data_IF_678850892185
#
_entry.id   IF_678850892185
#
_cell.length_a   1.000
_cell.length_b   1.000
_cell.length_c   1.000
_cell.angle_alpha   90.00
_cell.angle_beta   90.00
_cell.angle_gamma   90.00
#
_symmetry.space_group_name_H-M   'P 1'
#
loop_
_entity.id
_entity.type
_entity.pdbx_description
1 polymer ?
#
# COMPACT_ATOMS: atom_id res chain seq x y z
N UNK A 1 31.27 9.96 3.78
CA UNK A 1 31.34 9.03 2.97
C UNK A 1 31.68 7.40 4.45
N UNK A 2 30.40 7.12 3.92
CA UNK A 2 30.58 5.61 4.39
C UNK A 2 29.19 4.74 3.74
N UNK A 3 28.70 4.88 2.71
CA UNK A 3 28.31 3.81 1.87
C UNK A 3 28.54 2.81 1.96
N UNK A 4 28.36 1.89 2.77
CA UNK A 4 28.10 0.44 1.78
C UNK A 4 27.21 -0.42 2.16
N UNK A 5 26.64 -0.79 0.93
CA UNK A 5 25.18 -2.25 0.79
C UNK A 5 26.02 -3.04 1.48
N UNK A 6 24.76 -3.55 2.65
CA UNK A 6 25.27 -4.83 2.93
C UNK A 6 24.20 -5.86 1.61
N UNK A 7 24.90 -6.71 0.45
CA UNK A 7 24.69 -7.56 -0.02
C UNK A 7 24.61 -8.85 0.59
N UNK A 8 23.36 -9.64 0.04
CA UNK A 8 22.96 -11.22 0.47
C UNK A 8 24.45 -11.77 0.29
N UNK A 9 24.77 -12.49 1.75
CA UNK A 9 25.84 -13.98 1.38
C UNK A 9 24.82 -15.30 1.96
N UNK A 10 24.45 -16.06 1.37
CA UNK A 10 24.26 -16.99 2.01
C UNK A 10 25.76 -18.38 1.97
N UNK A 11 26.33 -18.29 2.96
CA UNK A 11 26.85 -19.85 3.19
C UNK A 11 26.65 -20.79 3.92
N UNK A 12 26.01 -21.59 3.42
CA UNK A 12 26.04 -22.89 3.85
C UNK A 12 27.29 -23.51 5.06
N UNK A 13 27.20 -23.41 6.19
CA UNK A 13 27.88 -24.38 6.97
C UNK A 13 27.52 -25.61 7.63
N UNK A 14 27.99 -26.66 6.79
CA UNK A 14 28.07 -28.00 7.51
C UNK A 14 29.07 -28.16 8.06
N UNK A 15 29.41 -28.20 9.28
CA UNK A 15 30.66 -28.75 9.78
C UNK A 15 30.94 -29.09 11.23
N UNK A 16 30.59 -29.93 11.38
CA UNK A 16 31.07 -31.02 13.10
C UNK A 16 30.80 -30.46 14.14
N UNK A 17 29.75 -31.38 14.79
CA UNK A 17 29.43 -31.62 16.34
C UNK A 17 30.98 -32.00 16.75
N UNK A 18 31.57 -30.46 17.59
CA UNK A 18 32.62 -30.32 18.46
C UNK A 18 31.98 -29.80 19.94
N UNK A 19 31.56 -30.21 20.93
CA UNK A 19 31.00 -29.49 22.06
C UNK A 19 32.33 -28.73 22.57
N UNK A 20 32.70 -27.88 22.69
CA UNK A 20 33.47 -27.50 23.88
C UNK A 20 32.54 -26.01 24.04
N UNK A 21 32.03 -26.60 25.28
CA UNK A 21 31.47 -25.08 25.59
C UNK A 21 32.48 -24.05 26.28
N UNK A 22 33.27 -23.15 25.53
CA UNK A 22 33.28 -22.60 26.12
C UNK A 22 32.67 -21.02 26.68
N UNK A 23 32.62 -21.46 28.30
CA UNK A 23 32.18 -20.30 29.00
C UNK A 23 32.44 -18.70 29.40
N UNK A 24 32.13 -18.21 28.23
CA UNK A 24 32.40 -16.74 28.31
C UNK A 24 32.48 -15.80 29.27
N UNK A 25 33.32 -15.64 29.53
CA UNK A 25 33.50 -15.10 31.02
C UNK A 25 33.39 -13.83 30.95
N UNK A 26 32.27 -13.45 31.13
CA UNK A 26 31.97 -11.37 30.77
C UNK A 26 32.10 -10.41 31.87
N UNK A 27 32.64 -11.86 33.23
CA UNK A 27 33.81 -10.71 34.65
C UNK A 27 34.17 -9.28 34.19
N UNK A 28 35.31 -9.56 33.42
CA UNK A 28 36.32 -8.49 32.95
C UNK A 28 35.37 -6.87 31.70
N UNK A 29 34.05 -7.58 31.53
CA UNK A 29 33.83 -6.49 30.36
C UNK A 29 33.09 -5.26 31.44
N UNK A 30 33.92 -4.15 30.29
CA UNK A 30 33.12 -2.57 31.14
C UNK A 30 31.51 -2.92 30.95
N UNK A 31 31.21 -1.86 31.61
CA UNK A 31 29.31 -1.23 31.86
C UNK A 31 28.71 -1.55 30.63
N UNK A 32 29.54 -0.45 30.06
CA UNK A 32 29.15 0.15 28.72
C UNK A 32 29.37 -1.18 27.28
N UNK A 33 30.56 -1.69 27.36
CA UNK A 33 29.89 -3.20 26.13
C UNK A 33 28.97 -4.48 26.72
N UNK A 34 28.84 -4.64 28.09
CA UNK A 34 28.14 -5.28 29.32
C UNK A 34 26.73 -5.42 28.59
N UNK A 35 26.33 -3.39 28.59
CA UNK A 35 25.09 -2.98 28.24
C UNK A 35 24.67 -3.39 26.63
N UNK A 36 26.11 -3.09 25.31
CA UNK A 36 25.26 -3.14 24.22
C UNK A 36 25.36 -4.58 23.83
N UNK A 37 25.95 -6.13 24.66
CA UNK A 37 25.85 -6.91 24.46
C UNK A 37 24.33 -7.51 25.29
N UNK A 38 24.16 -7.04 26.50
CA UNK A 38 22.31 -7.23 27.05
C UNK A 38 23.02 -8.39 28.20
N UNK A 39 24.36 -8.29 28.59
CA UNK A 39 24.68 -9.01 29.82
C UNK A 39 24.04 -8.81 31.41
N UNK A 40 23.27 -9.07 31.53
CA UNK A 40 21.88 -8.16 32.45
C UNK A 40 22.55 -8.47 34.13
N UNK A 41 23.38 -9.29 34.53
CA UNK A 41 24.00 -9.87 36.01
C UNK A 41 25.04 -9.18 36.08
N UNK A 42 25.86 -9.20 34.88
CA UNK A 42 26.96 -8.03 34.63
C UNK A 42 27.07 -6.41 34.80
N UNK A 43 25.88 -6.06 34.05
CA UNK A 43 25.35 -4.47 34.20
C UNK A 43 24.86 -4.36 36.08
N UNK A 44 24.26 -4.95 36.63
CA UNK A 44 23.72 -5.24 37.76
C UNK A 44 24.65 -5.17 39.00
N UNK A 45 25.37 -6.13 38.71
CA UNK A 45 26.91 -6.17 39.85
C UNK A 45 27.91 -4.95 39.52
N UNK A 46 27.98 -3.98 38.43
CA UNK A 46 28.69 -3.14 38.10
C UNK A 46 27.72 -1.72 38.60
N UNK A 47 26.67 -1.96 38.78
CA UNK A 47 25.47 -0.83 39.20
C UNK A 47 25.79 -0.78 40.76
N UNK A 48 25.40 -1.91 41.20
CA UNK A 48 25.57 -2.09 42.76
C UNK A 48 27.00 -2.44 43.26
N UNK A 49 28.29 -1.97 42.58
CA UNK A 49 29.41 -1.53 42.98
C UNK A 49 29.48 -0.52 42.98
N UNK A 50 28.72 0.59 42.72
CA UNK A 50 28.89 1.86 42.88
C UNK A 50 28.56 2.47 41.43
N UNK A 51 28.49 2.04 40.42
CA UNK A 51 28.82 2.93 38.93
C UNK A 51 27.25 3.68 38.99
N UNK A 52 27.46 4.67 38.54
CA UNK A 52 26.23 6.20 38.70
C UNK A 52 26.07 5.68 37.21
N UNK A 53 24.51 5.18 36.80
CA UNK A 53 23.77 5.22 35.73
C UNK A 53 23.23 6.15 34.61
N UNK A 54 23.88 7.33 35.36
CA UNK A 54 23.74 8.49 34.80
C UNK A 54 25.09 9.15 34.24
N UNK A 55 26.06 8.62 34.81
CA UNK A 55 27.61 9.01 34.49
C UNK A 55 27.48 8.73 32.41
N UNK A 56 27.90 9.64 31.81
CA UNK A 56 28.07 9.48 30.54
C UNK A 56 29.78 9.02 30.18
N UNK A 57 29.79 8.36 28.57
CA UNK A 57 30.91 8.15 28.61
C UNK A 57 31.71 8.89 28.01
N UNK A 58 32.48 8.60 27.50
CA UNK A 58 33.54 10.22 26.49
C UNK A 58 33.07 10.27 25.79
N UNK A 59 32.03 9.84 24.70
CA UNK A 59 31.07 10.72 23.82
C UNK A 59 30.04 10.75 23.89
N UNK A 60 29.94 11.67 25.69
CA UNK A 60 28.74 11.97 25.92
C UNK A 60 27.36 10.72 25.97
N UNK A 61 27.56 9.85 26.15
CA UNK A 61 26.27 8.77 25.57
C UNK A 61 26.60 8.13 27.14
N UNK A 62 24.78 7.86 27.47
CA UNK A 62 24.76 7.25 28.78
C UNK A 62 24.42 5.66 28.46
N UNK A 63 24.19 5.18 29.45
CA UNK A 63 23.95 3.62 29.78
C UNK A 63 22.97 3.37 28.80
N UNK A 64 21.72 4.34 29.00
CA UNK A 64 20.53 3.94 28.43
C UNK A 64 20.16 4.49 27.08
N UNK A 65 21.23 5.46 26.65
CA UNK A 65 21.05 5.18 24.77
C UNK A 65 21.82 3.63 24.35
N UNK A 66 22.74 3.11 25.14
CA UNK A 66 23.23 1.73 24.62
C UNK A 66 22.24 0.97 24.87
N UNK A 67 21.80 0.39 25.93
CA UNK A 67 20.75 -0.14 25.88
C UNK A 67 19.48 0.03 24.85
N UNK A 68 18.84 1.24 24.85
CA UNK A 68 17.72 1.97 24.08
C UNK A 68 18.40 1.14 22.18
N UNK A 69 19.49 1.84 22.05
CA UNK A 69 20.07 1.38 20.57
C UNK A 69 19.57 -0.21 20.09
N UNK A 70 20.59 -1.05 21.07
CA UNK A 70 20.58 -2.50 21.87
C UNK A 70 19.00 -3.40 21.59
N UNK A 71 18.22 -2.83 21.68
CA UNK A 71 16.76 -2.76 22.10
C UNK A 71 16.82 -3.95 23.68
N UNK A 72 17.87 -3.67 24.45
CA UNK A 72 17.89 -4.20 25.83
C UNK A 72 16.83 -3.85 26.59
N UNK A 73 15.91 -4.47 26.54
CA UNK A 73 14.33 -3.95 27.50
C UNK A 73 14.36 -3.82 28.79
N UNK A 74 15.01 -5.06 29.63
CA UNK A 74 15.25 -5.28 30.66
C UNK A 74 16.52 -4.39 31.47
N UNK A 75 17.72 -4.05 30.67
CA UNK A 75 18.14 -3.28 30.94
C UNK A 75 17.89 -1.99 31.18
N UNK A 76 16.98 -1.04 30.43
CA UNK A 76 16.43 0.06 29.92
C UNK A 76 15.38 0.24 31.56
N UNK A 77 14.55 -0.87 31.97
CA UNK A 77 13.83 -1.24 32.81
C UNK A 77 14.44 -0.68 34.24
N UNK A 78 15.78 -1.76 34.35
CA UNK A 78 16.75 -1.46 35.26
C UNK A 78 17.47 -0.27 35.95
N UNK A 79 17.83 0.38 34.43
CA UNK A 79 18.76 1.55 34.51
C UNK A 79 17.57 2.68 35.29
N UNK A 80 16.38 2.74 34.24
CA UNK A 80 15.38 3.60 34.90
C UNK A 80 15.29 3.42 36.08
N UNK A 81 14.97 2.52 36.81
CA UNK A 81 14.66 2.13 38.52
C UNK A 81 15.73 2.48 39.50
N UNK A 82 16.78 2.60 38.60
CA UNK A 82 18.21 3.45 39.61
C UNK A 82 18.38 4.78 38.94
N UNK A 83 17.27 5.41 38.66
CA UNK A 83 17.31 7.08 38.38
C UNK A 83 17.93 7.58 36.73
N UNK A 84 18.19 6.52 35.88
CA UNK A 84 18.48 7.06 34.77
C UNK A 84 17.30 7.54 34.15
N UNK A 85 17.80 9.08 33.48
CA UNK A 85 17.20 10.22 32.98
C UNK A 85 16.05 9.41 31.94
N UNK A 86 15.33 9.48 31.34
CA UNK A 86 14.78 8.93 30.03
C UNK A 86 14.89 9.82 29.09
N UNK A 87 14.67 11.07 28.44
CA UNK A 87 15.30 11.95 27.76
C UNK A 87 16.29 12.64 28.07
N UNK A 88 17.43 12.38 28.32
CA UNK A 88 18.89 12.69 28.57
C UNK A 88 19.61 12.75 27.21
N UNK A 89 19.64 14.17 26.85
CA UNK A 89 20.48 14.15 25.42
C UNK A 89 22.17 13.65 25.65
N UNK A 90 22.18 13.16 24.55
CA UNK A 90 23.67 12.42 24.25
C UNK A 90 24.39 12.65 22.94
N UNK A 91 25.67 11.56 22.99
CA UNK A 91 26.09 11.75 22.01
C UNK A 91 26.73 13.12 20.83
N UNK A 92 27.33 13.01 19.92
CA UNK A 92 27.55 14.08 18.88
C UNK A 92 26.01 14.34 18.22
N UNK A 93 25.21 14.15 17.93
CA UNK A 93 24.23 14.51 17.45
C UNK A 93 22.77 14.97 18.49
N UNK A 94 23.23 15.16 19.78
CA UNK A 94 22.29 15.45 20.89
C UNK A 94 21.29 14.94 20.94
N UNK A 95 20.87 13.88 20.88
CA UNK A 95 19.61 12.88 20.75
C UNK A 95 19.52 12.02 22.31
N UNK A 96 17.98 11.76 22.54
CA UNK A 96 17.69 11.26 23.62
C UNK A 96 17.81 9.22 23.21
N UNK A 97 17.63 8.70 24.30
CA UNK A 97 17.61 6.95 24.19
C UNK A 97 16.66 6.79 22.86
N UNK A 98 15.15 7.44 23.06
CA UNK A 98 14.03 6.86 21.99
C UNK A 98 14.26 7.73 20.74
N UNK A 99 15.58 8.66 20.02
CA UNK A 99 16.01 9.02 19.42
C UNK A 99 16.59 7.68 18.48
N UNK A 100 17.33 7.12 19.12
CA UNK A 100 18.26 6.48 19.03
C UNK A 100 17.50 4.63 18.82
N UNK A 101 16.73 4.34 19.48
CA UNK A 101 15.50 3.08 19.75
C UNK A 101 14.87 4.29 18.45
N UNK A 102 14.50 4.42 18.13
CA UNK A 102 13.90 4.91 16.56
C UNK A 102 14.95 4.90 15.53
N UNK A 103 16.10 5.27 15.36
CA UNK A 103 16.66 5.28 14.54
C UNK A 103 16.87 4.11 13.92
N UNK A 104 16.96 3.29 14.64
CA UNK A 104 17.15 1.68 14.67
C UNK A 104 15.60 0.76 14.71
N UNK A 105 14.96 1.34 14.39
CA UNK A 105 14.09 0.52 14.50
C UNK A 105 13.00 -0.12 14.77
N UNK A 106 13.58 -0.16 16.57
CA UNK A 106 13.47 -0.91 17.29
C UNK A 106 11.60 -0.70 18.17
N UNK A 107 10.45 -1.10 17.46
CA UNK A 107 9.16 -0.81 17.90
C UNK A 107 9.00 -1.10 19.58
N UNK A 108 9.86 -2.27 19.75
CA UNK A 108 9.46 -2.47 21.61
C UNK A 108 9.89 -1.74 22.15
N UNK A 109 11.34 -0.99 22.05
CA UNK A 109 11.82 -0.32 22.61
C UNK A 109 11.48 0.88 22.80
N UNK A 110 10.64 2.09 21.53
CA UNK A 110 10.26 2.91 21.51
C UNK A 110 8.74 2.99 22.58
N UNK A 111 8.11 1.83 22.45
CA UNK A 111 7.25 1.59 23.27
C UNK A 111 7.35 1.72 24.67
N UNK A 112 8.24 0.39 24.91
CA UNK A 112 8.94 0.76 26.24
C UNK A 112 9.42 2.30 26.82
N UNK A 113 9.84 2.96 26.29
CA UNK A 113 10.40 4.42 26.36
C UNK A 113 9.27 5.72 26.56
N UNK A 114 8.31 5.46 25.65
CA UNK A 114 7.30 5.97 25.98
C UNK A 114 6.57 5.81 27.01
N UNK A 115 6.39 4.18 27.41
CA UNK A 115 5.49 3.80 29.03
C UNK A 115 6.19 4.37 30.20
N UNK A 116 7.70 4.78 30.21
CA UNK A 116 8.19 5.49 30.76
C UNK A 116 8.20 7.20 30.48
N UNK A 117 7.12 7.44 30.02
CA UNK A 117 7.34 8.76 29.62
C UNK A 117 8.30 9.42 28.93
N UNK A 118 9.04 8.79 27.82
CA UNK A 118 9.49 9.70 26.55
C UNK A 118 8.48 10.74 26.28
N UNK A 119 9.57 12.06 25.92
CA UNK A 119 8.79 12.68 24.84
C UNK A 119 9.28 12.61 23.33
N UNK A 120 8.54 11.90 21.97
CA UNK A 120 9.09 11.39 20.99
C UNK A 120 9.00 12.99 20.25
N UNK A 121 8.53 13.59 20.86
CA UNK A 121 8.31 15.48 19.79
C UNK A 121 9.72 16.63 20.11
N UNK A 122 10.35 15.90 21.02
CA UNK A 122 11.68 15.98 21.23
C UNK A 122 12.93 16.45 20.01
N UNK A 123 13.54 16.95 19.46
CA UNK A 123 14.20 17.21 18.73
C UNK A 123 15.80 16.89 18.83
N UNK A 124 16.46 16.25 18.10
CA UNK A 124 17.97 15.98 17.96
C UNK A 124 18.44 16.97 17.18
N UNK A 125 20.25 16.96 17.29
CA UNK A 125 20.99 17.66 16.93
C UNK A 125 20.73 17.86 14.95
N UNK A 126 20.57 16.69 14.23
CA UNK A 126 19.58 17.25 13.08
C UNK A 126 18.22 17.42 12.86
N UNK A 127 18.01 18.30 13.73
CA UNK A 127 16.86 19.04 13.94
C UNK A 127 15.24 18.16 13.36
N UNK A 128 15.63 16.85 13.32
CA UNK A 128 14.58 15.79 13.54
C UNK A 128 14.23 15.45 14.88
N UNK A 129 12.47 15.01 14.68
CA UNK A 129 11.91 14.19 15.92
C UNK A 129 11.90 12.87 15.44
N UNK A 130 11.41 12.04 16.84
CA UNK A 130 10.88 10.57 16.44
C UNK A 130 10.23 10.28 14.93
N UNK A 131 8.89 10.76 14.59
CA UNK A 131 8.24 10.71 13.64
C UNK A 131 8.79 10.85 12.18
N UNK A 132 9.77 11.89 12.43
CA UNK A 132 11.00 12.18 10.89
C UNK A 132 12.01 11.36 10.86
N UNK A 133 12.85 10.64 12.17
CA UNK A 133 13.40 9.47 11.86
C UNK A 133 12.87 8.53 11.48
N UNK A 134 11.98 7.94 11.49
CA UNK A 134 10.87 6.60 11.65
C UNK A 134 10.58 6.67 10.38
N UNK A 135 10.30 7.65 9.78
CA UNK A 135 9.86 7.99 8.36
C UNK A 135 11.04 8.16 7.57
N UNK A 136 12.21 8.84 7.79
CA UNK A 136 13.21 8.90 6.97
C UNK A 136 13.93 7.21 7.03
N UNK A 137 14.03 6.26 7.66
CA UNK A 137 14.97 5.48 7.73
C UNK A 137 13.54 3.98 7.46
N UNK A 138 12.33 4.63 6.89
CA UNK A 138 11.35 3.58 6.75
C UNK A 138 10.50 2.82 7.86
N UNK A 139 10.69 2.97 9.05
CA UNK A 139 10.36 2.25 9.88
C UNK A 139 9.01 2.39 10.26
N UNK A 140 7.92 1.78 9.28
CA UNK A 140 6.86 1.93 9.43
C UNK A 140 5.86 1.49 10.20
N UNK A 141 6.40 0.73 11.04
CA UNK A 141 5.21 0.25 12.89
C UNK A 141 5.71 1.24 13.39
N UNK A 142 6.97 1.99 13.84
CA UNK A 142 7.20 2.98 14.63
C UNK A 142 6.17 4.14 13.82
N UNK A 143 6.46 4.36 12.90
CA UNK A 143 5.66 5.45 12.06
C UNK A 143 3.73 5.57 12.87
N UNK A 144 3.26 4.33 12.66
CA UNK A 144 1.94 3.73 12.67
C UNK A 144 1.59 4.07 14.12
N UNK A 145 3.16 3.40 15.01
CA UNK A 145 2.56 3.77 16.95
C UNK A 145 2.86 4.85 16.83
N UNK A 146 3.34 6.15 16.53
CA UNK A 146 3.75 7.46 16.78
C UNK A 146 2.74 8.28 16.81
N UNK A 147 1.73 8.43 15.43
CA UNK A 147 0.68 8.66 15.02
C UNK A 147 -0.67 8.58 15.99
N UNK A 148 -0.79 6.82 16.15
CA UNK A 148 -1.52 6.36 16.98
C UNK A 148 -1.54 7.17 18.46
N UNK A 149 -0.28 7.19 18.67
CA UNK A 149 -0.25 7.88 20.03
C UNK A 149 0.14 9.47 20.37
N UNK A 150 -0.60 10.14 18.79
CA UNK A 150 -0.97 11.72 19.08
C UNK A 150 0.18 12.78 18.40
N UNK A 151 1.38 11.81 17.50
CA UNK A 151 1.95 12.71 17.10
C UNK A 151 1.18 13.36 15.85
N UNK A 152 1.60 14.33 15.45
CA UNK A 152 1.08 15.15 14.45
C UNK A 152 1.95 14.42 12.98
N UNK A 153 0.76 14.27 11.76
CA UNK A 153 1.25 13.28 10.88
C UNK A 153 1.63 14.28 9.94
N UNK A 154 1.30 16.11 10.03
CA UNK A 154 2.11 17.00 9.33
C UNK A 154 3.37 17.73 9.99
N UNK A 155 3.62 17.10 10.93
CA UNK A 155 4.89 18.13 11.79
C UNK A 155 5.84 18.31 11.08
N UNK A 156 6.37 19.65 10.90
CA UNK A 156 7.57 19.72 10.57
C UNK A 156 8.65 19.53 11.38
N UNK A 157 9.92 19.47 11.02
CA UNK A 157 11.18 19.23 11.76
C UNK A 157 11.90 20.86 11.81
N UNK A 158 13.15 20.83 11.78
CA UNK A 158 13.93 22.56 12.13
C UNK A 158 14.27 22.63 10.83
N UNK A 159 14.47 21.50 10.26
CA UNK A 159 14.61 21.17 8.15
C UNK A 159 13.15 21.70 7.64
N UNK A 160 12.81 22.20 8.10
CA UNK A 160 11.26 22.54 7.25
C UNK A 160 9.97 21.47 7.01
N UNK A 161 10.78 19.83 7.02
CA UNK A 161 10.51 18.77 6.26
C UNK A 161 9.41 18.26 7.18
N UNK A 162 8.11 17.73 6.46
CA UNK A 162 7.39 16.72 7.03
C UNK A 162 7.46 15.41 7.00
N UNK A 163 6.92 13.98 7.65
CA UNK A 163 7.43 12.68 7.45
C UNK A 163 7.30 12.16 5.85
N UNK A 164 6.24 13.17 5.50
CA UNK A 164 6.57 12.38 4.22
C UNK A 164 7.00 12.94 3.01
N UNK A 165 7.47 13.78 3.49
CA UNK A 165 8.97 14.73 2.67
C UNK A 165 9.77 14.16 2.79
N UNK A 166 10.55 13.55 4.29
CA UNK A 166 11.54 12.60 4.33
C UNK A 166 11.34 11.28 3.61
N UNK A 167 10.14 10.62 3.70
CA UNK A 167 9.99 9.38 3.18
C UNK A 167 9.90 9.35 1.47
N UNK A 168 9.66 10.68 1.14
CA UNK A 168 9.46 11.00 -0.68
C UNK A 168 11.28 11.03 -0.59
N UNK A 169 12.09 11.52 -0.05
CA UNK A 169 13.06 12.00 -0.38
C UNK A 169 14.05 10.46 -0.17
N UNK A 170 13.84 9.57 1.09
CA UNK A 170 14.61 8.59 1.51
C UNK A 170 14.22 6.95 1.30
N UNK A 171 13.27 6.97 1.49
CA UNK A 171 12.46 5.99 1.23
C UNK A 171 12.12 5.53 0.04
N UNK A 172 12.52 4.70 -0.80
CA UNK A 172 12.64 4.44 -2.22
C UNK A 172 11.62 2.77 -2.02
N UNK A 173 10.59 2.90 -1.17
CA UNK A 173 9.62 1.81 -1.15
C UNK A 173 8.10 2.02 -0.93
N UNK A 174 7.45 1.33 -0.96
CA UNK A 174 5.68 1.72 -0.85
C UNK A 174 5.28 2.31 0.38
N UNK A 175 5.55 1.67 1.54
CA UNK A 175 5.62 2.17 2.82
C UNK A 175 7.14 2.78 3.56
N UNK A 176 6.88 3.97 4.45
CA UNK A 176 5.55 4.21 4.96
C UNK A 176 4.89 5.61 4.47
N UNK A 177 4.91 5.78 3.09
CA UNK A 177 4.45 6.72 2.13
C UNK A 177 3.16 6.04 2.09
N UNK A 178 2.67 5.30 2.03
CA UNK A 178 1.40 4.95 1.34
C UNK A 178 0.90 4.68 2.95
N UNK A 179 1.34 4.25 4.14
CA UNK A 179 1.33 4.70 5.15
C UNK A 179 0.63 6.24 5.99
N UNK A 180 1.48 6.78 5.04
CA UNK A 180 1.01 8.49 6.07
C UNK A 180 0.12 8.96 4.96
N UNK A 181 -0.15 8.85 3.65
CA UNK A 181 -1.85 9.00 2.46
C UNK A 181 -2.48 8.00 3.46
N UNK A 182 -2.68 7.02 4.09
CA UNK A 182 -3.85 6.43 4.77
C UNK A 182 -4.55 7.16 6.19
N UNK A 183 -3.03 8.01 6.94
CA UNK A 183 -3.74 9.01 8.13
C UNK A 183 -4.01 10.56 7.04
N UNK A 184 -4.38 10.86 6.08
CA UNK A 184 -4.62 11.47 5.37
C UNK A 184 -3.99 12.73 6.02
N UNK A 185 -2.80 13.25 5.53
CA UNK A 185 -1.58 14.11 5.31
C UNK A 185 -1.84 15.15 4.20
N UNK A 186 -1.31 16.13 4.67
CA UNK A 186 -1.41 17.29 3.67
C UNK A 186 -0.24 17.02 2.05
N UNK A 187 -0.79 16.73 1.58
CA UNK A 187 0.22 15.83 0.42
C UNK A 187 1.05 17.34 -0.29
N UNK A 188 0.15 18.08 -0.44
CA UNK A 188 0.55 19.83 -1.02
C UNK A 188 1.45 20.41 -0.61
N UNK A 189 1.78 20.17 0.96
CA UNK A 189 2.85 20.92 1.24
C UNK A 189 4.39 21.37 0.78
N UNK A 190 4.51 22.50 0.97
CA UNK A 190 5.89 22.56 0.45
C UNK A 190 6.77 22.70 2.45
N UNK A 191 7.86 22.23 2.22
CA UNK A 191 9.14 22.50 3.10
C UNK A 191 9.11 24.15 3.19
N UNK A 192 9.85 24.17 4.40
CA UNK A 192 9.96 25.42 4.97
C UNK A 192 10.47 26.49 3.90
N UNK A 193 11.94 26.00 3.79
CA UNK A 193 12.60 26.86 3.59
C UNK A 193 13.09 26.93 1.60
N UNK A 194 12.79 25.54 0.51
CA UNK A 194 12.46 25.36 -0.28
C UNK A 194 10.98 25.10 -0.76
N UNK A 195 10.18 25.28 -0.22
CA UNK A 195 8.83 25.17 -0.77
C UNK A 195 8.53 24.13 -1.88
N UNK A 196 9.73 23.39 -1.46
CA UNK A 196 9.17 21.54 -2.49
C UNK A 196 8.32 20.92 -1.52
N UNK A 197 7.00 20.48 -2.58
CA UNK A 197 6.07 19.65 -1.93
C UNK A 197 7.32 18.02 -1.70
N UNK A 198 6.45 17.17 -0.98
CA UNK A 198 6.95 15.80 -1.51
C UNK A 198 6.96 15.11 -2.76
N UNK A 199 6.09 15.58 -4.11
CA UNK A 199 6.68 15.28 -5.11
C UNK A 199 7.74 15.41 -5.37
N UNK A 200 8.05 17.19 -4.89
CA UNK A 200 9.27 17.54 -5.34
C UNK A 200 10.70 16.69 -5.46
N UNK A 201 10.46 16.39 -3.93
CA UNK A 201 11.64 15.58 -2.97
C UNK A 201 11.88 14.48 -3.55
N UNK A 202 10.34 13.56 -3.90
CA UNK A 202 10.54 12.23 -4.76
C UNK A 202 10.88 12.47 -6.20
N UNK A 203 11.01 13.37 -7.31
CA UNK A 203 11.10 13.89 -7.98
C UNK A 203 13.16 13.74 -7.80
N UNK A 204 13.59 14.45 -7.11
CA UNK A 204 14.99 14.93 -6.65
C UNK A 204 16.00 13.33 -6.26
N UNK A 205 14.93 12.83 -5.50
CA UNK A 205 15.27 11.45 -5.24
C UNK A 205 15.75 10.31 -6.47
N UNK A 206 14.52 10.75 -7.34
CA UNK A 206 14.26 9.28 -8.76
C UNK A 206 13.45 8.75 -8.01
N UNK A 207 12.64 8.50 -6.98
CA UNK A 207 11.65 7.72 -5.97
C UNK A 207 10.66 7.23 -6.97
N UNK A 208 10.21 6.69 -8.01
CA UNK A 208 9.40 6.35 -9.16
C UNK A 208 8.16 5.70 -8.77
N UNK A 209 8.80 4.86 -6.84
CA UNK A 209 7.96 4.29 -6.55
C UNK A 209 6.68 5.29 -5.30
N UNK A 210 7.40 6.46 -5.12
CA UNK A 210 6.28 7.39 -4.34
C UNK A 210 5.70 8.00 -5.38
N UNK A 211 7.06 8.51 -6.38
CA UNK A 211 6.24 9.12 -7.23
C UNK A 211 4.63 9.12 -7.56
N UNK A 212 4.41 7.57 -8.24
CA UNK A 212 2.94 7.02 -8.44
C UNK A 212 2.19 7.18 -7.23
N UNK A 213 2.83 6.55 -6.00
CA UNK A 213 1.74 7.01 -4.78
C UNK A 213 1.28 8.19 -4.52
N UNK A 214 1.95 9.45 -4.82
CA UNK A 214 1.57 10.54 -4.65
C UNK A 214 0.78 11.21 -6.22
N UNK A 215 0.76 10.78 -6.79
CA UNK A 215 0.16 10.85 -7.91
C UNK A 215 -1.08 10.19 -8.12
N UNK A 216 -1.58 9.08 -7.55
CA UNK A 216 -2.87 8.49 -7.00
C UNK A 216 -3.15 9.39 -5.76
N UNK A 217 -2.79 10.17 -5.08
CA UNK A 217 -3.02 10.89 -4.14
C UNK A 217 -3.29 12.15 -4.00
N UNK A 218 -3.40 12.57 -5.23
CA UNK A 218 -4.05 14.04 -5.94
C UNK A 218 -3.15 15.14 -6.16
N UNK A 219 -1.33 14.63 -5.54
CA UNK A 219 -0.83 15.59 -5.12
C UNK A 219 -0.80 16.98 -6.74
N UNK A 220 -0.39 17.92 -6.16
CA UNK A 220 -0.27 18.91 -7.56
C UNK A 220 1.28 18.98 -8.18
N UNK A 221 1.36 18.64 -9.85
CA UNK A 221 2.59 18.27 -10.33
C UNK A 221 2.57 20.06 -10.79
N UNK A 222 1.99 20.70 -10.61
CA UNK A 222 2.34 22.32 -10.96
C UNK A 222 2.46 23.73 -10.01
N UNK A 223 2.60 22.88 -8.74
CA UNK A 223 3.39 23.43 -7.65
C UNK A 223 4.94 24.27 -7.72
N UNK A 224 5.09 25.01 -7.87
CA UNK A 224 6.31 25.38 -7.90
C UNK A 224 6.92 25.65 -6.00
N UNK A 225 8.12 25.43 -6.52
CA UNK A 225 8.98 25.53 -5.56
C UNK A 225 9.26 27.19 -5.89
N UNK A 226 10.25 27.32 -4.46
CA UNK A 226 10.82 28.89 -4.89
C UNK A 226 11.84 29.68 -5.42
N UNK A 227 12.18 28.65 -6.64
CA UNK A 227 12.71 28.78 -7.08
C UNK A 227 11.96 29.00 -8.60
N UNK A 228 10.40 28.74 -8.54
CA UNK A 228 9.42 28.80 -9.74
C UNK A 228 9.49 27.54 -10.31
N UNK A 229 10.58 26.20 -9.92
CA UNK A 229 10.31 25.42 -10.54
C UNK A 229 9.35 24.09 -10.14
N UNK A 230 8.76 23.59 -11.24
CA UNK A 230 7.75 22.47 -10.89
C UNK A 230 8.22 20.94 -10.95
N UNK A 231 7.83 20.18 -10.44
CA UNK A 231 7.89 18.31 -9.82
C UNK A 231 8.46 18.50 -11.82
N UNK A 232 7.36 18.49 -12.47
CA UNK A 232 8.04 18.37 -13.89
C UNK A 232 9.23 18.93 -14.55
N UNK A 233 9.82 20.33 -14.52
CA UNK A 233 10.44 21.33 -14.82
C UNK A 233 12.11 20.74 -13.86
N UNK A 234 11.70 19.82 -12.68
CA UNK A 234 13.06 19.09 -11.55
C UNK A 234 13.15 17.74 -12.82
N UNK A 235 12.28 16.49 -13.27
CA UNK A 235 12.15 15.45 -13.98
C UNK A 235 12.78 15.83 -15.48
N UNK A 236 12.15 16.95 -16.25
CA UNK A 236 12.93 17.50 -17.31
C UNK A 236 14.47 17.47 -16.95
N UNK A 237 15.02 18.18 -16.40
CA UNK A 237 16.31 18.49 -15.90
C UNK A 237 17.52 17.29 -15.13
N UNK A 238 16.68 16.15 -14.82
CA UNK A 238 17.22 15.23 -14.68
C UNK A 238 17.75 14.00 -15.98
N UNK A 239 16.62 14.94 -16.93
CA UNK A 239 16.57 14.07 -18.18
C UNK A 239 15.94 12.45 -17.87
N UNK A 240 14.88 12.12 -16.84
CA UNK A 240 14.39 11.06 -16.51
C UNK A 240 12.94 10.53 -17.76
N UNK A 241 13.28 10.32 -18.83
CA UNK A 241 12.10 10.36 -19.88
C UNK A 241 10.78 9.31 -18.74
N UNK A 242 11.00 8.32 -18.42
CA UNK A 242 9.92 7.93 -17.33
C UNK A 242 9.11 8.74 -16.92
N UNK A 243 9.72 9.91 -15.48
CA UNK A 243 9.08 10.60 -14.69
C UNK A 243 8.61 11.74 -15.52
N UNK A 244 9.02 12.28 -16.92
CA UNK A 244 8.38 13.07 -17.42
C UNK A 244 7.42 12.60 -18.10
N UNK A 245 6.86 11.39 -18.60
CA UNK A 245 5.50 11.17 -19.43
C UNK A 245 5.04 10.85 -18.19
N UNK A 246 5.19 9.95 -16.97
CA UNK A 246 3.96 10.08 -16.04
C UNK A 246 3.36 11.07 -15.67
N UNK A 247 4.73 12.33 -15.25
CA UNK A 247 4.53 13.45 -14.55
C UNK A 247 2.94 14.45 -15.35
N UNK A 248 3.22 13.87 -16.67
CA UNK A 248 2.83 14.27 -18.18
C UNK A 248 1.40 13.77 -17.88
N UNK A 249 1.72 12.42 -17.84
CA UNK A 249 0.50 11.82 -18.30
C UNK A 249 -0.52 12.03 -17.12
N UNK A 250 0.08 12.44 -15.73
CA UNK A 250 -0.74 12.62 -14.71
C UNK A 250 -1.64 14.42 -14.49
N UNK A 251 -0.59 15.37 -15.17
CA UNK A 251 -0.94 16.38 -15.42
C UNK A 251 -2.17 16.67 -16.46
N UNK A 252 -2.04 15.97 -17.34
CA UNK A 252 -3.32 15.91 -18.29
C UNK A 252 -4.37 14.70 -17.82
N UNK A 253 -4.10 14.03 -17.33
CA UNK A 253 -5.31 13.74 -16.45
C UNK A 253 -6.17 13.95 -15.27
N UNK A 254 -5.83 15.39 -14.67
CA UNK A 254 -6.41 16.25 -14.04
C UNK A 254 -6.95 17.34 -15.07
N UNK A 255 -6.92 17.52 -16.15
CA UNK A 255 -7.42 18.67 -16.87
C UNK A 255 -7.00 19.66 -17.23
N UNK A 256 -5.27 19.91 -16.54
CA UNK A 256 -4.69 21.20 -16.70
C UNK A 256 -4.29 21.46 -18.21
N UNK A 257 -3.98 20.51 -19.47
CA UNK A 257 -3.71 20.67 -20.32
C UNK A 257 -4.99 20.49 -21.65
N UNK A 258 -5.18 21.07 -22.94
CA UNK A 258 -6.53 20.72 -23.02
C UNK A 258 -6.20 19.37 -24.08
N UNK A 259 -6.24 18.39 -24.05
CA UNK A 259 -6.12 17.85 -24.89
C UNK A 259 -7.05 17.89 -26.31
N UNK A 260 -6.68 17.58 -27.19
CA UNK A 260 -7.54 17.65 -28.92
C UNK A 260 -8.67 16.18 -28.22
N UNK A 261 -9.52 16.52 -28.39
CA UNK A 261 -11.12 15.91 -28.10
C UNK A 261 -11.02 14.06 -28.49
N UNK A 262 -10.68 13.96 -29.12
CA UNK A 262 -10.10 12.45 -29.33
C UNK A 262 -9.00 11.67 -28.50
N UNK A 263 -7.69 12.65 -28.07
CA UNK A 263 -7.14 12.10 -27.10
C UNK A 263 -7.79 11.67 -25.49
N UNK A 264 -8.59 13.35 -25.42
CA UNK A 264 -9.31 12.98 -24.08
C UNK A 264 -10.15 11.66 -23.71
N UNK A 265 -11.57 11.56 -25.25
CA UNK A 265 -11.87 10.27 -25.12
C UNK A 265 -11.29 9.24 -25.11
N UNK A 266 -9.99 9.23 -25.93
CA UNK A 266 -8.86 8.15 -25.28
C UNK A 266 -8.07 8.06 -24.44
N UNK A 267 -8.41 9.29 -23.56
CA UNK A 267 -7.48 8.56 -21.85
C UNK A 267 -8.90 8.68 -20.56
N UNK A 268 -9.76 8.79 -21.04
CA UNK A 268 -10.63 8.47 -20.10
C UNK A 268 -11.07 7.05 -20.22
N UNK A 269 -10.89 6.66 -18.97
CA UNK A 269 -10.56 5.16 -18.23
C UNK A 269 -12.67 4.53 -18.47
N UNK A 270 -13.20 5.61 -17.96
CA UNK A 270 -14.66 5.04 -18.18
C UNK A 270 -15.25 5.13 -19.67
N UNK A 271 -14.75 5.93 -20.37
CA UNK A 271 -15.12 5.65 -21.71
C UNK A 271 -14.73 4.55 -22.58
N UNK A 272 -13.15 4.55 -22.13
CA UNK A 272 -12.35 3.32 -22.92
C UNK A 272 -13.23 1.95 -21.91
N UNK A 273 -14.06 1.99 -21.05
CA UNK A 273 -14.44 0.57 -20.44
C UNK A 273 -16.20 0.65 -20.97
N UNK A 274 -16.54 1.91 -21.47
CA UNK A 274 -17.85 1.98 -21.96
C UNK A 274 -17.77 0.94 -23.45
N UNK A 275 -16.69 1.36 -24.46
CA UNK A 275 -16.00 1.01 -25.42
C UNK A 275 -15.46 -0.65 -25.74
N UNK A 276 -15.26 -0.78 -24.89
CA UNK A 276 -14.88 -2.32 -24.07
C UNK A 276 -16.16 -2.92 -23.96
N UNK A 277 -16.98 -2.84 -23.07
CA UNK A 277 -17.97 -3.08 -22.98
C UNK A 277 -18.85 -3.53 -23.77
N UNK A 278 -19.28 -2.43 -24.66
CA UNK A 278 -20.08 -2.38 -26.15
C UNK A 278 -19.70 -2.82 -27.28
N UNK A 279 -18.12 -3.18 -27.70
CA UNK A 279 -17.90 -3.50 -28.90
C UNK A 279 -18.31 -5.04 -28.82
N UNK A 280 -18.29 -5.98 -27.90
CA UNK A 280 -19.05 -7.64 -28.19
C UNK A 280 -20.77 -7.17 -28.66
N UNK A 281 -21.26 -6.96 -28.62
CA UNK A 281 -22.76 -6.36 -28.84
C UNK A 281 -22.96 -5.63 -29.81
N UNK A 282 -22.13 -5.30 -30.42
CA UNK A 282 -21.82 -4.86 -32.11
C UNK A 282 -21.40 -5.94 -32.79
N UNK A 283 -20.25 -6.44 -32.07
CA UNK A 283 -19.39 -7.77 -32.95
C UNK A 283 -20.28 -8.52 -33.37
N UNK A 284 -20.60 -9.13 -32.26
CA UNK A 284 -21.83 -10.47 -32.46
C UNK A 284 -22.73 -9.93 -33.26
N UNK A 285 -23.39 -8.63 -33.35
CA UNK A 285 -24.59 -8.47 -34.18
C UNK A 285 -24.33 -8.47 -35.57
N UNK A 286 -22.94 -7.56 -35.96
CA UNK A 286 -22.29 -7.78 -37.19
C UNK A 286 -22.09 -8.80 -37.76
N UNK A 287 -21.65 -9.94 -37.12
CA UNK A 287 -21.29 -11.60 -37.38
C UNK A 287 -22.37 -12.01 -37.66
N UNK A 288 -23.78 -12.15 -37.11
CA UNK A 288 -25.07 -12.61 -37.09
C UNK A 288 -25.91 -11.92 -38.86
N UNK A 289 -25.48 -10.76 -38.96
CA UNK A 289 -25.85 -9.84 -39.68
C UNK A 289 -24.84 -9.87 -41.32
N UNK A 290 -23.99 -10.59 -41.83
CA UNK A 290 -22.96 -10.90 -42.74
C UNK A 290 -23.69 -12.25 -42.65
N UNK A 291 -24.08 -13.27 -42.03
CA UNK A 291 -23.98 -14.24 -42.05
C UNK A 291 -25.84 -14.51 -42.59
N UNK A 292 -26.74 -13.59 -42.40
CA UNK A 292 -28.15 -13.89 -43.01
C UNK A 292 -28.26 -12.83 -44.00
N UNK A 293 -26.75 -12.23 -44.70
CA UNK A 293 -27.15 -11.90 -46.11
C UNK A 293 -26.96 -12.23 -47.18
N UNK A 294 -28.18 -12.96 -48.01
CA UNK A 294 -28.45 -13.42 -49.29
C UNK A 294 -27.46 -12.95 -50.22
N UNK A 295 -26.08 -13.37 -49.96
CA UNK A 295 -24.93 -13.00 -50.86
C UNK A 295 -24.39 -14.51 -51.50
N UNK A 296 -24.33 -15.21 -52.99
CA UNK A 296 -23.80 -16.43 -53.04
C UNK A 296 -22.62 -16.30 -53.22
N UNK A 297 -21.45 -15.22 -53.09
CA UNK A 297 -20.28 -14.92 -53.40
C UNK A 297 -20.02 -15.30 -51.97
N UNK A 298 -18.85 -16.91 -51.29
CA UNK A 298 -18.40 -16.76 -50.46
C UNK A 298 -17.28 -15.99 -49.93
N UNK A 299 -16.49 -15.62 -51.52
CA UNK A 299 -15.59 -14.50 -51.29
C UNK A 299 -15.93 -12.78 -50.79
N UNK A 300 -17.27 -12.51 -51.08
CA UNK A 300 -17.83 -11.15 -50.19
C UNK A 300 -17.92 -11.41 -48.91
N UNK A 301 -18.34 -12.60 -48.30
CA UNK A 301 -18.55 -12.76 -47.02
C UNK A 301 -17.19 -12.96 -46.40
N UNK A 302 -16.22 -13.45 -46.56
CA UNK A 302 -15.11 -13.54 -46.43
C UNK A 302 -14.55 -11.87 -46.34
N UNK A 303 -13.85 -11.10 -47.23
CA UNK A 303 -14.09 -9.34 -46.94
C UNK A 303 -14.73 -9.27 -46.68
N UNK A 304 -15.97 -9.15 -46.10
CA UNK A 304 -16.62 -8.36 -44.80
C UNK A 304 -16.25 -9.20 -43.46
N UNK A 305 -16.19 -10.56 -43.54
CA UNK A 305 -15.55 -10.60 -41.69
C UNK A 305 -14.15 -10.30 -41.66
N UNK A 306 -13.23 -9.92 -42.76
CA UNK A 306 -11.95 -9.67 -42.19
C UNK A 306 -12.51 -7.90 -42.01
N UNK A 307 -12.78 -7.46 -42.61
CA UNK A 307 -13.30 -6.01 -42.48
C UNK A 307 -13.52 -5.73 -40.83
N UNK A 308 -14.86 -6.30 -40.29
CA UNK A 308 -15.20 -6.85 -38.80
C UNK A 308 -13.39 -6.73 -38.12
N UNK A 309 -13.07 -7.87 -38.78
CA UNK A 309 -11.55 -8.28 -37.52
C UNK A 309 -11.04 -7.07 -37.63
N UNK A 310 -10.29 -6.88 -38.50
CA UNK A 310 -9.56 -5.19 -38.67
C UNK A 310 -10.33 -4.13 -38.00
N UNK A 311 -11.61 -4.11 -37.80
CA UNK A 311 -12.09 -2.87 -36.70
C UNK A 311 -11.90 -3.50 -35.36
N UNK A 312 -12.40 -4.23 -35.33
CA UNK A 312 -11.99 -5.11 -33.61
C UNK A 312 -10.39 -4.93 -33.27
N UNK A 313 -8.97 -5.23 -34.58
CA UNK A 313 -7.93 -4.98 -33.82
C UNK A 313 -7.48 -3.88 -33.78
N UNK A 314 -8.64 -2.81 -34.54
CA UNK A 314 -7.62 -1.27 -34.35
C UNK A 314 -8.51 -0.61 -32.94
N UNK A 315 -9.44 -1.16 -32.54
CA UNK A 315 -10.14 -0.84 -31.56
C UNK A 315 -9.73 -1.33 -30.10
N UNK A 316 -9.08 -2.81 -30.29
CA UNK A 316 -8.49 -3.53 -29.03
C UNK A 316 -7.06 -2.74 -28.90
N UNK A 317 -6.07 -1.93 -29.96
CA UNK A 317 -4.85 -1.34 -30.20
C UNK A 317 -5.28 -0.14 -29.28
N UNK A 318 -6.65 0.82 -29.95
CA UNK A 318 -6.87 1.91 -29.51
C UNK A 318 -7.52 1.96 -27.89
N UNK A 319 -8.22 1.20 -27.16
CA UNK A 319 -8.78 1.54 -26.29
C UNK A 319 -8.89 -0.18 -25.31
N UNK A 320 -8.17 -0.88 -25.74
CA UNK A 320 -8.05 -2.47 -24.51
C UNK A 320 -6.76 -1.91 -24.19
N UNK A 321 -6.97 -1.88 -22.80
CA UNK A 321 -5.75 -1.75 -22.01
C UNK A 321 -5.55 -2.98 -21.13
N UNK A 322 -4.31 -3.39 -20.52
CA UNK A 322 -3.74 -4.92 -20.51
C UNK A 322 -4.46 -4.45 -19.01
N UNK A 323 -4.55 -3.76 -18.10
CA UNK A 323 -5.18 -3.58 -16.42
C UNK A 323 -6.89 -3.96 -16.71
N UNK A 324 -7.55 -3.56 -18.11
CA UNK A 324 -8.92 -3.55 -18.20
C UNK A 324 -9.38 -5.23 -18.99
N UNK A 325 -8.48 -5.62 -19.36
CA UNK A 325 -8.94 -7.60 -19.73
C UNK A 325 -9.89 -8.36 -18.85
N UNK A 326 -10.24 -7.90 -17.72
CA UNK A 326 -11.42 -8.44 -17.18
C UNK A 326 -12.61 -7.77 -17.47
N UNK A 327 -12.91 -6.53 -17.83
CA UNK A 327 -13.79 -6.39 -18.42
C UNK A 327 -14.95 -6.89 -19.84
N UNK A 328 -13.59 -7.14 -20.54
CA UNK A 328 -14.11 -8.02 -21.97
C UNK A 328 -14.74 -9.24 -21.82
N UNK A 329 -14.50 -10.35 -21.01
CA UNK A 329 -15.24 -11.50 -20.53
C UNK A 329 -16.77 -11.19 -20.44
N UNK A 330 -16.58 -10.25 -19.18
CA UNK A 330 -17.93 -9.39 -19.11
C UNK A 330 -19.11 -8.72 -20.24
N UNK A 331 -18.31 -7.97 -21.03
CA UNK A 331 -18.85 -8.07 -21.82
C UNK A 331 -19.32 -8.96 -23.17
N UNK A 332 -18.90 -10.15 -23.21
CA UNK A 332 -18.95 -10.47 -24.34
C UNK A 332 -20.03 -11.53 -23.72
N UNK A 333 -20.17 -11.86 -21.99
CA UNK A 333 -21.12 -12.51 -21.61
C UNK A 333 -22.58 -11.86 -21.84
N UNK A 334 -22.50 -10.24 -21.53
CA UNK A 334 -23.91 -9.50 -21.43
C UNK A 334 -24.14 -9.11 -22.45
N UNK A 335 -23.36 -9.24 -23.99
CA UNK A 335 -23.55 -9.20 -25.59
C UNK A 335 -24.40 -10.53 -25.71
N UNK A 336 -24.21 -11.96 -25.70
CA UNK A 336 -24.53 -12.78 -25.70
C UNK A 336 -25.93 -12.97 -25.14
N UNK A 337 -26.16 -13.02 -23.82
CA UNK A 337 -27.35 -13.10 -22.84
C UNK A 337 -28.26 -11.77 -23.66
N UNK A 338 -27.71 -10.63 -23.97
CA UNK A 338 -28.52 -9.68 -24.54
C UNK A 338 -29.26 -10.23 -26.18
N UNK A 339 -28.53 -10.83 -26.95
CA UNK A 339 -28.83 -11.06 -28.02
C UNK A 339 -29.87 -11.87 -27.98
N UNK A 340 -29.22 -13.47 -27.04
CA UNK A 340 -30.35 -14.42 -26.75
C UNK A 340 -31.79 -13.83 -26.49
N UNK A 341 -32.05 -12.87 -25.66
CA UNK A 341 -33.11 -12.49 -25.15
C UNK A 341 -33.70 -11.87 -26.40
N UNK A 342 -33.19 -10.67 -26.82
CA UNK A 342 -33.85 -10.15 -28.60
C UNK A 342 -34.27 -11.10 -29.65
N UNK A 343 -33.44 -12.32 -29.65
CA UNK A 343 -33.84 -13.18 -30.68
C UNK A 343 -35.54 -14.13 -29.98
N UNK A 344 -34.96 -14.73 -28.58
CA UNK A 344 -36.35 -15.25 -27.80
C UNK A 344 -37.55 -14.12 -28.10
N UNK A 345 -37.19 -13.34 -27.98
CA UNK A 345 -38.53 -12.06 -28.20
C UNK A 345 -38.93 -11.72 -29.44
N UNK A 346 -38.19 -11.76 -30.54
CA UNK A 346 -38.46 -11.75 -31.61
C UNK A 346 -39.23 -12.82 -32.38
N UNK A 347 -38.86 -14.33 -32.05
CA UNK A 347 -39.25 -15.56 -32.12
C UNK A 347 -40.39 -15.92 -31.85
N UNK A 348 -41.01 -15.10 -30.52
CA UNK A 348 -42.03 -15.04 -29.63
C UNK A 348 -43.27 -14.08 -30.62
N UNK A 349 -42.77 -12.87 -31.11
CA UNK A 349 -43.67 -11.79 -31.92
C UNK A 349 -43.82 -11.72 -32.99
N UNK A 350 -42.83 -12.06 -33.97
CA UNK A 350 -42.74 -11.92 -35.38
C UNK A 350 -42.96 -13.01 -35.78
N UNK A 351 -42.46 -14.24 -35.54
CA UNK A 351 -42.57 -15.32 -36.24
C UNK A 351 -43.56 -16.33 -36.16
N UNK A 352 -44.64 -16.37 -36.81
CA UNK A 352 -45.80 -17.18 -36.91
C UNK A 352 -45.37 -18.54 -37.51
N UNK A 353 -44.38 -18.70 -38.11
CA UNK A 353 -44.10 -19.96 -38.73
C UNK A 353 -43.34 -21.04 -38.17
N UNK A 354 -42.91 -20.85 -37.34
CA UNK A 354 -42.23 -22.22 -35.99
C UNK A 354 -42.88 -21.87 -34.37
N UNK A 355 -44.13 -23.04 -34.56
CA UNK A 355 -44.98 -23.70 -33.80
C UNK A 355 -43.82 -24.35 -32.47
N UNK A 356 -42.78 -23.87 -31.94
CA UNK A 356 -42.44 -24.36 -30.80
C UNK A 356 -43.24 -24.11 -29.72
N UNK A 357 -43.66 -25.10 -28.78
CA UNK A 357 -44.27 -25.49 -27.76
C UNK A 357 -44.00 -24.40 -27.05
N UNK A 358 -44.87 -23.59 -26.37
CA UNK A 358 -44.27 -22.51 -25.12
C UNK A 358 -44.19 -23.13 -23.96
N UNK A 359 -44.65 -24.51 -23.92
CA UNK A 359 -44.46 -25.06 -22.33
C UNK A 359 -43.31 -26.04 -22.31
N UNK A 360 -42.75 -25.86 -23.48
CA UNK A 360 -41.64 -26.94 -23.66
C UNK A 360 -40.05 -26.13 -23.59
N UNK A 361 -40.53 -24.71 -24.49
CA UNK A 361 -39.16 -24.04 -24.76
C UNK A 361 -39.22 -22.72 -24.22
N UNK A 362 -40.46 -22.25 -24.13
CA UNK A 362 -40.27 -20.60 -23.43
C UNK A 362 -40.08 -20.50 -21.86
N UNK A 363 -40.84 -22.00 -21.11
CA UNK A 363 -41.18 -21.78 -20.25
C UNK A 363 -40.40 -22.01 -18.94
N UNK A 364 -39.34 -23.05 -19.47
CA UNK A 364 -37.74 -23.20 -18.97
C UNK A 364 -37.13 -21.93 -19.15
N UNK A 365 -37.37 -21.35 -20.60
CA UNK A 365 -36.36 -20.47 -20.24
C UNK A 365 -36.46 -19.46 -19.54
N UNK A 366 -37.61 -19.12 -19.62
CA UNK A 366 -38.26 -17.67 -18.78
C UNK A 366 -37.98 -18.18 -17.00
N UNK A 367 -37.95 -19.16 -16.70
CA UNK A 367 -37.71 -20.24 -15.17
C UNK A 367 -35.99 -20.05 -15.23
N UNK A 368 -35.71 -20.46 -15.88
CA UNK A 368 -33.85 -20.20 -15.73
C UNK A 368 -33.59 -18.96 -15.60
N UNK A 369 -34.57 -17.35 -16.73
CA UNK A 369 -33.83 -16.59 -16.59
C UNK A 369 -34.36 -15.73 -15.44
N UNK A 370 -35.28 -15.73 -15.01
CA UNK A 370 -35.81 -15.32 -13.22
C UNK A 370 -34.66 -16.00 -12.40
N UNK A 371 -33.96 -17.50 -12.51
CA UNK A 371 -32.98 -17.54 -11.09
C UNK A 371 -31.93 -17.19 -11.65
N UNK A 372 -31.67 -17.10 -12.87
CA UNK A 372 -30.22 -16.33 -13.13
C UNK A 372 -30.66 -15.13 -12.66
N UNK A 373 -31.28 -14.53 -12.50
CA UNK A 373 -31.45 -12.36 -12.32
C UNK A 373 -31.47 -12.92 -10.60
N UNK A 374 -31.94 -13.62 -10.06
CA UNK A 374 -32.29 -13.76 -8.56
C UNK A 374 -31.27 -13.95 -8.14
N UNK A 375 -30.21 -15.10 -8.75
CA UNK A 375 -29.03 -15.32 -8.46
C UNK A 375 -27.85 -14.07 -8.36
N UNK A 376 -27.99 -13.95 -9.78
CA UNK A 376 -26.97 -12.58 -9.66
C UNK A 376 -27.24 -11.54 -8.80
N UNK A 377 -28.91 -11.13 -8.89
CA UNK A 377 -28.95 -9.86 -7.63
C UNK A 377 -28.91 -10.15 -6.65
N UNK A 378 -29.14 -11.73 -6.25
CA UNK A 378 -28.26 -11.93 -4.44
C UNK A 378 -26.73 -11.82 -4.44
N UNK A 379 -26.23 -12.38 -4.82
CA UNK A 379 -24.68 -11.73 -5.30
C UNK A 379 -23.93 -10.81 -4.88
N UNK A 380 -24.92 -9.73 -5.58
CA UNK A 380 -24.85 -8.47 -5.63
C UNK A 380 -24.79 -7.90 -4.98
N UNK A 381 -26.14 -8.11 -4.23
CA UNK A 381 -26.23 -7.54 -2.83
C UNK A 381 -25.71 -8.29 -1.92
N UNK A 382 -24.94 -9.17 -1.37
CA UNK A 382 -23.95 -10.14 -0.85
C UNK A 382 -23.46 -9.28 0.12
N UNK A 383 -22.97 -8.45 1.04
CA UNK A 383 -21.97 -7.79 2.26
C UNK A 383 -20.85 -9.41 2.13
N UNK A 384 -19.53 -8.97 1.09
CA UNK A 384 -18.61 -10.34 1.51
C UNK A 384 -17.49 -9.98 2.61
N UNK A 385 -18.39 -9.03 3.48
CA UNK A 385 -18.11 -9.07 5.16
C UNK A 385 -16.79 -8.22 5.06
N UNK A 386 -17.61 -7.01 5.06
CA UNK A 386 -15.89 -5.66 4.76
C UNK A 386 -16.29 -5.55 6.36
N UNK A 387 -14.73 -5.52 6.55
CA UNK A 387 -14.12 -5.06 8.03
C UNK A 387 -14.09 -3.73 7.98
N UNK A 388 -15.43 -2.91 8.65
CA UNK A 388 -15.64 -1.75 8.47
C UNK A 388 -14.72 -1.43 9.93
N UNK A 389 -13.96 0.02 10.33
CA UNK A 389 -13.24 0.54 11.83
C UNK A 389 -13.71 1.74 11.40
N UNK A 390 -13.95 2.82 12.61
CA UNK A 390 -13.63 4.07 13.30
C UNK A 390 -12.06 4.47 12.72
N UNK A 391 -11.60 5.82 12.94
CA UNK A 391 -10.39 6.30 12.78
C UNK A 391 -10.04 6.10 14.61
N UNK A 392 -10.70 6.17 15.46
CA UNK A 392 -10.05 6.04 16.84
C UNK A 392 -10.46 4.13 17.02
N UNK A 393 -10.71 3.50 16.85
CA UNK A 393 -10.51 1.81 16.85
C UNK A 393 -9.48 1.55 15.49
N UNK A 394 -9.60 2.05 14.87
CA UNK A 394 -7.87 1.80 14.00
C UNK A 394 -6.56 1.92 14.90
N UNK A 395 -6.84 3.41 15.41
CA UNK A 395 -5.84 4.11 16.08
C UNK A 395 -5.20 2.83 17.72
N UNK A 396 -6.44 2.60 18.11
CA UNK A 396 -6.27 1.54 19.09
C UNK A 396 -5.79 0.27 18.98
N UNK A 397 -5.92 -0.13 18.07
CA UNK A 397 -5.80 -1.33 17.17
C UNK A 397 -4.35 -1.37 16.98
N UNK A 398 -3.64 -0.25 16.39
CA UNK A 398 -2.19 -0.18 16.29
C UNK A 398 -1.52 -0.14 17.95
N UNK A 399 -1.99 0.56 18.82
CA UNK A 399 -1.12 0.61 19.86
C UNK A 399 -1.33 -0.69 20.84
N UNK A 400 -2.75 -1.19 20.51
CA UNK A 400 -2.36 -2.52 21.13
C UNK A 400 -1.90 -3.73 20.53
N UNK A 401 -1.62 -3.75 19.16
CA UNK A 401 -0.63 -4.91 18.19
C UNK A 401 0.78 -3.81 18.85
N UNK A 402 1.10 -2.88 18.86
CA UNK A 402 2.58 -2.40 18.93
C UNK A 402 3.02 -2.77 20.63
N UNK A 403 2.35 -2.88 21.37
CA UNK A 403 2.28 -2.85 22.73
C UNK A 403 2.36 -4.34 23.60
N UNK A 404 1.45 -5.25 22.63
CA UNK A 404 1.67 -6.68 22.95
C UNK A 404 2.79 -7.11 21.76
N UNK A 405 3.72 -6.66 20.93
CA UNK A 405 4.51 -6.84 20.18
C UNK A 405 3.86 -7.68 19.17
N UNK A 406 2.73 -7.70 18.55
CA UNK A 406 2.49 -8.50 17.88
C UNK A 406 2.14 -7.85 16.78
N UNK A 407 2.62 -6.21 16.41
CA UNK A 407 2.52 -5.59 15.28
C UNK A 407 3.19 -5.72 14.19
N UNK A 408 3.03 -7.26 13.76
CA UNK A 408 3.69 -7.40 12.15
C UNK A 408 2.56 -7.07 10.83
N UNK A 409 3.08 -6.83 9.68
CA UNK A 409 2.23 -6.62 8.82
C UNK A 409 1.44 -7.56 7.70
N UNK A 410 2.22 -9.08 8.65
CA UNK A 410 1.49 -10.25 8.41
C UNK A 410 0.08 -10.47 9.27
N UNK A 411 -0.08 -9.77 10.17
CA UNK A 411 -1.37 -9.63 11.22
C UNK A 411 -2.11 -8.26 10.77
N UNK A 412 -1.59 -7.46 10.15
CA UNK A 412 -1.73 -5.61 10.46
C UNK A 412 -2.10 -5.84 8.80
N UNK A 413 -2.92 -4.78 8.59
CA UNK A 413 -2.75 -4.30 7.11
C UNK A 413 -2.83 -2.44 7.56
N UNK A 414 -1.78 -2.09 6.79
CA UNK A 414 -1.48 -1.19 6.62
C UNK A 414 -2.05 -0.29 5.54
N UNK A 415 -2.81 -0.84 4.98
CA UNK A 415 -3.88 -0.11 4.17
C UNK A 415 -4.93 0.16 4.78
N UNK A 416 -5.69 -0.41 5.57
CA UNK A 416 -7.23 -0.30 6.14
C UNK A 416 -6.65 0.20 7.44
N UNK A 417 -5.93 0.02 8.20
CA UNK A 417 -5.35 0.32 9.74
C UNK A 417 -6.07 -0.84 10.60
N UNK A 418 -5.94 -2.02 9.91
CA UNK A 418 -7.25 -3.47 11.01
C UNK A 418 -6.10 -4.09 11.30
N UNK A 419 -6.35 -4.96 11.83
CA UNK A 419 -6.05 -6.19 12.50
C UNK A 419 -6.74 -7.27 11.40
N UNK A 420 -6.14 -8.05 10.70
CA UNK A 420 -6.42 -9.32 9.78
C UNK A 420 -7.19 -10.33 10.29
N UNK A 421 -8.51 -10.29 10.43
CA UNK A 421 -8.62 -12.18 10.97
C UNK A 421 -7.84 -12.95 10.36
N UNK A 422 -8.39 -14.24 11.01
CA UNK A 422 -7.85 -15.53 9.70
C UNK A 422 -8.29 -15.11 8.74
N UNK A 423 -7.90 -15.73 7.72
CA UNK A 423 -8.24 -15.98 5.93
C UNK A 423 -8.70 -14.58 5.63
N UNK A 424 -8.42 -13.70 6.72
CA UNK A 424 -8.75 -12.07 6.13
C UNK A 424 -8.15 -12.19 4.90
N UNK A 425 -8.24 -11.16 3.49
CA UNK A 425 -7.36 -9.92 2.80
C UNK A 425 -8.03 -9.02 2.60
N UNK A 426 -6.79 -8.16 2.21
CA UNK A 426 -7.28 -6.46 1.55
C UNK A 426 -7.55 -6.84 -0.39
N UNK A 427 -8.50 -6.48 -0.35
CA UNK A 427 -8.64 -6.57 -1.94
C UNK A 427 -8.44 -4.77 -2.54
N UNK A 428 -6.99 -5.24 -3.51
CA UNK A 428 -6.51 -3.62 -3.98
C UNK A 428 -7.63 -3.12 -4.52
N UNK A 429 -8.20 -4.19 -5.44
CA UNK A 429 -9.39 -3.54 -6.51
C UNK A 429 -10.51 -2.73 -5.64
N UNK A 430 -10.85 -3.25 -4.93
CA UNK A 430 -11.66 -2.62 -3.47
C UNK A 430 -11.77 -1.70 -2.88
N UNK A 431 -10.11 -1.85 -2.56
CA UNK A 431 -9.50 -0.87 -1.57
C UNK A 431 -10.23 -1.33 -0.29
N UNK A 432 -10.52 -2.53 0.32
CA UNK A 432 -10.88 -2.87 1.45
C UNK A 432 -10.09 -4.24 1.66
N UNK A 433 -10.21 -4.32 2.93
CA UNK A 433 -10.29 -5.69 3.34
C UNK A 433 -11.35 -6.67 4.33
N UNK A 434 -11.51 -7.94 3.36
CA UNK A 434 -12.41 -8.70 3.47
C UNK A 434 -12.04 -9.36 4.33
N UNK A 435 -13.01 -10.17 5.48
CA UNK A 435 -12.95 -10.80 6.76
C UNK A 435 -12.82 -12.63 6.15
N UNK A 436 -13.71 -12.51 5.07
CA UNK A 436 -13.39 -14.40 4.48
C UNK A 436 -13.16 -14.22 2.96
N UNK A 437 -12.23 -13.75 2.49
CA UNK A 437 -11.59 -13.00 1.19
C UNK A 437 -11.34 -14.73 0.29
N UNK A 438 -12.28 -14.56 -0.63
CA UNK A 438 -12.42 -15.84 -1.55
C UNK A 438 -11.45 -15.33 -3.13
N UNK A 439 -12.29 -14.20 -3.86
CA UNK A 439 -11.51 -13.62 -4.84
C UNK A 439 -12.94 -12.47 -4.92
N UNK A 440 -12.32 -11.29 -5.88
CA UNK A 440 -12.61 -10.40 -6.45
C UNK A 440 -13.89 -10.77 -7.72
N UNK A 441 -14.83 -10.72 -7.70
CA UNK A 441 -15.39 -11.54 -9.10
C UNK A 441 -16.08 -10.01 -10.07
N UNK A 442 -15.49 -10.05 -11.30
CA UNK A 442 -15.49 -8.59 -11.84
C UNK A 442 -16.91 -8.56 -12.27
N UNK A 443 -17.81 -9.87 -12.70
CA UNK A 443 -19.24 -9.88 -13.00
C UNK A 443 -20.19 -8.94 -11.78
N UNK A 444 -19.52 -8.76 -10.58
CA UNK A 444 -20.43 -8.13 -9.82
C UNK A 444 -19.99 -6.96 -9.34
N UNK A 445 -18.43 -6.79 -9.55
CA UNK A 445 -18.19 -5.78 -9.30
C UNK A 445 -17.67 -5.66 -7.67
N UNK A 446 -17.32 -6.49 -7.02
CA UNK A 446 -17.41 -7.13 -5.23
C UNK A 446 -16.85 -8.26 -4.72
N UNK A 447 -16.09 -8.19 -4.04
CA UNK A 447 -15.60 -9.35 -3.19
C UNK A 447 -16.35 -10.30 -2.98
N UNK A 448 -16.05 -11.92 -3.24
CA UNK A 448 -17.26 -13.30 -2.93
C UNK A 448 -16.60 -13.36 -1.80
N UNK A 449 -17.78 -13.63 -1.24
CA UNK A 449 -17.05 -14.82 0.52
C UNK A 449 -16.95 -16.20 0.17
N UNK A 450 -15.84 -16.73 0.58
CA UNK A 450 -16.15 -18.23 1.08
C UNK A 450 -17.18 -18.63 1.88
N UNK A 451 -18.20 -19.03 1.45
CA UNK A 451 -18.67 -19.91 2.55
C UNK A 451 -18.41 -21.04 3.07
N UNK A 452 -17.68 -21.78 3.69
CA UNK A 452 -17.64 -23.05 4.05
C UNK A 452 -19.33 -23.51 4.19
N UNK A 453 -19.56 -24.92 3.49
CA UNK A 453 -20.76 -25.51 3.49
C UNK A 453 -20.58 -25.56 4.58
N UNK A 454 -21.83 -25.26 5.78
CA UNK A 454 -21.58 -25.48 7.03
C UNK A 454 -20.89 -26.77 7.75
N UNK A 455 -20.45 -26.77 8.30
CA UNK A 455 -19.70 -27.51 8.54
C UNK A 455 -19.73 -26.92 10.48
N UNK A 456 -21.23 -27.76 11.20
CA UNK A 456 -21.32 -27.69 12.53
C UNK A 456 -20.28 -27.66 13.13
N UNK A 457 -19.68 -26.81 13.56
CA UNK A 457 -18.45 -26.46 14.85
C UNK A 457 -19.42 -26.38 15.92
N UNK A 458 -19.42 -27.93 16.12
CA UNK A 458 -19.86 -27.95 17.92
C UNK A 458 -18.54 -27.75 18.76
N UNK A 459 -19.16 -26.18 19.66
CA UNK A 459 -18.33 -25.66 20.76
C UNK A 459 -19.64 -25.95 21.29
#
# INVERSE_FOLDING_TARGET
CFTKAASHYNHGYSENVGRKSHVDDYSTWDIVKATQYGIFERCRELVEAGYDVQQPDKENVTLLHWAAINNRIDLVKYYISKGAMVDQLGGDLNSTPLHWATRQGHLSMVVQLLKYGSDPSLIDGEGCSCVHLAAQFGHTSIVAYLIAKGQDVDMMDQNGMTPLMWAAYRTHSVDPTRLLLTFNVSVNLGDKYHKNTALHWAVLAGNTTVITLLLDSNSNVDAQNIKGETPLDLAKQRKNVWMVNHLQEARQAKGYDSPGYLKKLKMDKEFRQKIMLGTPFLVIWLVGFIADLDIDSWLLKGLMYCGVWVTVQFLSKSFFDHSMHSALPLGIYLATKFWMYVTCQSAVLLNSSVHLPFATVHLPFLLNSVCLFYNFGKSWKSDPGIIKASEEQKKKTIVELAETGSLDLSIFCSTCLIRKPIRSKHCAVCNRCIAKFDHHCPWVGNCVEFQPKKQHMVL
#
